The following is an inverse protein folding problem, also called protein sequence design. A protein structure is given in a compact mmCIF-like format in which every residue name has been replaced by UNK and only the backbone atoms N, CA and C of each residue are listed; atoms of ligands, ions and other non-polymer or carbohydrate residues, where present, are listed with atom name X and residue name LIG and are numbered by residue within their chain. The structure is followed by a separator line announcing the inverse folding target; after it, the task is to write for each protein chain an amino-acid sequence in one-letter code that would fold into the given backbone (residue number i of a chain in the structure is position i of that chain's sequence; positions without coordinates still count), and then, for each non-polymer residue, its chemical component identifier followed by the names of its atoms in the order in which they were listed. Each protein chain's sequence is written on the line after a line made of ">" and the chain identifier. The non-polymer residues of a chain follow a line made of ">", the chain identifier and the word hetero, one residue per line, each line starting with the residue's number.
data_IF_699048523676
#
_entry.id   IF_699048523676
#
_cell.length_a   1.000
_cell.length_b   1.000
_cell.length_c   1.000
_cell.angle_alpha   90.00
_cell.angle_beta   90.00
_cell.angle_gamma   90.00
#
_symmetry.space_group_name_H-M   'P 1'
#
loop_
_entity.id
_entity.type
_entity.pdbx_description
1 polymer ?
#
# COMPACT_ATOMS: atom_id res chain seq x y z
N UNK A 1 65.01 -42.05 -27.46
CA UNK A 1 65.68 -41.63 -26.07
C UNK A 1 65.98 -39.67 -26.55
N UNK A 2 65.80 -38.66 -26.30
CA UNK A 2 65.43 -38.28 -24.79
C UNK A 2 64.62 -36.82 -24.74
N UNK A 3 63.67 -37.01 -23.53
CA UNK A 3 63.34 -35.86 -22.91
C UNK A 3 62.63 -34.74 -23.69
N UNK A 4 61.12 -34.29 -24.02
CA UNK A 4 60.58 -33.18 -23.91
C UNK A 4 59.78 -33.15 -22.16
N UNK A 5 60.28 -32.08 -21.66
CA UNK A 5 59.76 -31.47 -20.11
C UNK A 5 58.29 -31.48 -20.23
N UNK A 6 57.69 -31.81 -18.97
CA UNK A 6 56.65 -31.45 -18.95
C UNK A 6 56.65 -30.43 -17.96
N UNK A 7 56.37 -29.22 -17.93
CA UNK A 7 56.10 -27.94 -17.74
C UNK A 7 54.69 -28.31 -16.59
N UNK A 8 55.46 -28.67 -15.62
CA UNK A 8 54.44 -28.21 -13.99
C UNK A 8 54.36 -27.10 -13.70
N UNK A 9 53.23 -26.47 -14.36
CA UNK A 9 52.21 -24.98 -14.16
C UNK A 9 51.50 -25.55 -12.96
N UNK A 10 52.42 -25.06 -11.94
CA UNK A 10 51.90 -24.72 -10.31
C UNK A 10 50.28 -23.95 -10.28
N UNK A 11 49.46 -24.66 -10.43
CA UNK A 11 47.89 -24.53 -10.44
C UNK A 11 48.07 -23.91 -8.82
N UNK A 12 48.23 -22.56 -8.23
CA UNK A 12 47.98 -21.94 -7.16
C UNK A 12 46.30 -21.79 -7.23
N UNK A 13 45.75 -22.98 -6.19
CA UNK A 13 44.66 -23.39 -5.96
C UNK A 13 43.94 -21.67 -5.23
N UNK A 14 43.03 -20.92 -6.26
CA UNK A 14 42.24 -20.15 -5.73
C UNK A 14 41.67 -20.20 -4.22
N UNK A 15 41.39 -19.39 -3.74
CA UNK A 15 40.42 -19.18 -2.45
C UNK A 15 39.35 -19.44 -2.66
N UNK A 16 38.42 -20.37 -1.94
CA UNK A 16 37.14 -20.87 -1.88
C UNK A 16 36.40 -19.45 -2.11
N UNK A 17 35.36 -19.11 -3.13
CA UNK A 17 34.61 -17.59 -3.48
C UNK A 17 33.97 -17.93 -1.87
N UNK A 18 33.70 -16.11 -1.70
CA UNK A 18 32.83 -15.70 -0.63
C UNK A 18 32.23 -15.05 -0.87
N UNK A 19 30.89 -15.14 -0.22
CA UNK A 19 29.36 -14.10 0.39
C UNK A 19 30.20 -13.12 0.82
N UNK A 20 30.20 -12.00 0.13
CA UNK A 20 30.52 -10.42 0.75
C UNK A 20 29.52 -9.64 0.69
N UNK A 21 29.52 -8.57 1.87
CA UNK A 21 28.05 -7.57 1.77
C UNK A 21 28.74 -6.52 2.03
N UNK A 22 28.42 -5.47 1.62
CA UNK A 22 28.53 -4.09 2.43
C UNK A 22 27.33 -3.47 2.54
N UNK A 23 26.76 -2.48 3.28
CA UNK A 23 25.55 -2.03 3.73
C UNK A 23 25.90 -0.57 4.27
N UNK A 24 25.56 0.52 3.66
CA UNK A 24 25.62 1.69 4.09
C UNK A 24 24.05 2.09 4.56
N UNK A 25 23.98 2.94 5.77
CA UNK A 25 22.66 3.33 6.38
C UNK A 25 23.05 5.13 6.77
N UNK A 26 22.50 5.90 6.57
CA UNK A 26 22.45 7.46 7.04
C UNK A 26 21.49 8.18 7.07
N UNK A 27 21.49 8.04 8.54
CA UNK A 27 19.64 8.83 9.05
C UNK A 27 20.31 10.12 9.06
N UNK A 28 21.18 10.69 10.03
CA UNK A 28 21.91 11.78 10.50
C UNK A 28 23.16 13.04 10.02
N UNK A 29 22.24 13.34 8.81
CA UNK A 29 22.72 14.59 8.22
C UNK A 29 23.18 15.55 8.92
N UNK A 30 24.54 16.19 8.46
CA UNK A 30 24.49 17.66 8.93
C UNK A 30 23.51 18.61 8.56
N UNK A 31 23.39 18.62 7.16
CA UNK A 31 22.48 19.53 6.59
C UNK A 31 21.54 18.60 5.47
N UNK A 32 20.88 19.89 5.55
CA UNK A 32 19.21 18.95 4.56
C UNK A 32 18.54 18.60 6.32
N UNK A 33 17.19 17.43 5.62
CA UNK A 33 16.23 16.84 6.00
C UNK A 33 17.29 15.51 6.47
N UNK A 34 16.79 15.62 8.15
CA UNK A 34 17.48 13.72 8.78
C UNK A 34 16.58 13.05 8.21
N UNK A 35 17.10 11.52 8.00
CA UNK A 35 16.05 10.57 7.50
C UNK A 35 16.16 9.63 9.24
N UNK A 36 15.05 8.93 9.38
CA UNK A 36 14.85 8.21 10.70
C UNK A 36 14.96 6.92 10.82
N UNK A 37 15.10 6.13 9.52
CA UNK A 37 15.18 4.69 9.27
C UNK A 37 16.01 3.91 8.76
N UNK A 38 16.94 4.70 8.10
CA UNK A 38 17.81 4.12 7.19
C UNK A 38 19.18 3.09 7.49
N UNK A 39 19.20 3.47 9.24
CA UNK A 39 20.19 2.76 9.71
C UNK A 39 19.90 1.51 10.29
N UNK A 40 17.94 1.66 10.68
CA UNK A 40 17.48 0.18 11.47
C UNK A 40 16.95 -0.72 10.15
N UNK A 41 17.75 -0.25 8.48
CA UNK A 41 16.71 -1.07 7.32
C UNK A 41 18.37 -1.67 7.46
N UNK A 42 19.36 -1.23 7.06
CA UNK A 42 20.59 -1.64 7.04
C UNK A 42 20.90 -2.50 8.02
N UNK A 43 20.14 -3.08 9.50
CA UNK A 43 20.62 -3.77 10.60
C UNK A 43 20.13 -5.04 10.06
N UNK A 44 18.56 -4.94 9.95
CA UNK A 44 17.83 -5.63 9.32
C UNK A 44 18.06 -6.55 8.02
N UNK A 45 18.77 -6.02 7.16
CA UNK A 45 19.14 -6.83 6.10
C UNK A 45 20.67 -7.15 6.12
N UNK A 46 21.35 -6.43 6.87
CA UNK A 46 22.81 -7.00 7.10
C UNK A 46 22.20 -8.41 8.14
N UNK A 47 21.25 -8.67 9.34
CA UNK A 47 20.91 -9.83 10.16
C UNK A 47 21.04 -11.27 8.81
N UNK A 48 19.99 -10.63 8.10
CA UNK A 48 19.40 -11.69 6.89
C UNK A 48 20.63 -12.20 6.48
N UNK A 49 21.94 -11.18 5.79
CA UNK A 49 22.67 -11.87 5.32
C UNK A 49 23.57 -12.26 5.66
N UNK A 50 23.84 -12.35 7.28
CA UNK A 50 24.84 -12.62 7.71
C UNK A 50 24.30 -14.52 7.97
N UNK A 51 22.72 -14.51 8.18
CA UNK A 51 22.31 -15.91 8.55
C UNK A 51 22.59 -17.04 7.03
N UNK A 52 22.60 -16.08 5.81
CA UNK A 52 23.16 -17.10 4.36
C UNK A 52 24.29 -16.90 4.04
N UNK A 53 25.40 -16.45 5.11
CA UNK A 53 26.58 -16.50 5.24
C UNK A 53 27.75 -15.80 4.39
N UNK A 54 26.74 -14.52 4.65
CA UNK A 54 27.51 -12.75 4.01
C UNK A 54 28.44 -13.07 5.19
N UNK A 55 29.97 -12.34 4.53
CA UNK A 55 30.78 -11.67 5.79
C UNK A 55 30.39 -10.05 5.38
N UNK A 56 29.41 -9.39 6.31
CA UNK A 56 28.83 -8.26 6.26
C UNK A 56 29.67 -7.57 7.28
N UNK A 57 29.57 -6.67 5.92
CA UNK A 57 30.40 -5.00 6.70
C UNK A 57 29.59 -3.77 6.44
N UNK A 58 29.17 -3.56 7.71
CA UNK A 58 28.21 -2.34 7.86
C UNK A 58 28.89 -1.22 8.13
N UNK A 59 28.18 0.35 7.42
CA UNK A 59 28.87 1.77 8.19
C UNK A 59 27.23 2.81 7.79
N UNK A 60 27.48 3.37 8.90
CA UNK A 60 26.13 4.02 9.28
C UNK A 60 26.70 5.25 9.56
N UNK A 61 25.77 6.20 8.95
CA UNK A 61 25.98 8.17 9.54
C UNK A 61 27.60 8.44 8.61
N UNK A 62 27.80 8.07 7.76
CA UNK A 62 29.09 8.39 7.50
C UNK A 62 29.55 9.43 6.52
N UNK A 63 30.34 10.46 7.21
CA UNK A 63 31.21 11.37 6.22
C UNK A 63 31.48 10.98 5.35
N UNK A 64 31.82 12.29 4.29
CA UNK A 64 32.31 11.54 2.67
C UNK A 64 33.03 10.61 2.38
N UNK A 65 34.67 11.40 3.36
CA UNK A 65 36.26 11.11 2.84
C UNK A 65 35.86 8.84 4.06
N UNK A 66 35.06 9.04 5.10
CA UNK A 66 34.92 7.83 5.52
C UNK A 66 33.90 6.40 4.76
N UNK A 67 33.16 7.61 4.02
CA UNK A 67 31.84 6.52 3.11
C UNK A 67 32.61 6.21 1.92
N UNK A 68 33.98 6.94 1.49
CA UNK A 68 34.95 6.30 0.48
C UNK A 68 35.73 5.51 0.77
N UNK A 69 36.24 5.64 1.91
CA UNK A 69 37.21 4.78 2.61
C UNK A 69 36.69 3.37 3.23
N UNK A 70 35.89 3.02 3.47
CA UNK A 70 34.96 1.91 3.85
C UNK A 70 34.34 0.92 2.43
N UNK A 71 34.16 2.31 1.81
CA UNK A 71 33.81 1.28 0.10
C UNK A 71 34.93 0.64 -0.36
N UNK A 72 36.16 1.33 -0.77
CA UNK A 72 37.30 0.96 -0.94
C UNK A 72 38.04 0.31 -0.28
N UNK A 73 38.09 -0.11 1.25
CA UNK A 73 38.02 -1.08 1.67
C UNK A 73 37.56 -2.54 1.36
N UNK A 74 35.93 -2.41 1.36
CA UNK A 74 35.20 -3.48 0.66
C UNK A 74 35.58 -4.14 -0.32
N UNK A 75 35.72 -3.15 -1.33
CA UNK A 75 36.36 -3.60 -2.68
C UNK A 75 37.89 -4.13 -3.13
N UNK A 76 38.41 -3.84 -2.25
CA UNK A 76 39.95 -4.80 -2.09
C UNK A 76 39.34 -5.87 -1.18
N UNK A 77 38.48 -6.37 -0.41
CA UNK A 77 38.50 -7.80 -0.17
C UNK A 77 37.61 -8.91 -1.25
N UNK A 78 37.18 -8.19 -1.79
CA UNK A 78 36.36 -8.90 -3.21
C UNK A 78 37.45 -9.51 -4.12
N UNK A 79 37.24 -10.47 -4.52
CA UNK A 79 38.24 -11.15 -5.33
C UNK A 79 37.25 -12.19 -6.94
N UNK A 80 38.28 -13.05 -7.68
CA UNK A 80 37.27 -13.53 -8.76
C UNK A 80 36.14 -14.56 -8.54
N UNK A 81 35.42 -14.78 -8.38
CA UNK A 81 34.18 -15.41 -8.52
C UNK A 81 32.98 -15.72 -6.89
N UNK A 82 33.87 -14.50 -6.15
CA UNK A 82 32.52 -13.90 -4.85
C UNK A 82 31.58 -13.56 -5.60
N UNK A 83 30.42 -13.57 -4.42
CA UNK A 83 29.22 -13.37 -4.34
C UNK A 83 28.89 -11.69 -4.01
N UNK A 84 28.76 -10.66 -4.39
CA UNK A 84 28.73 -8.83 -3.63
C UNK A 84 27.71 -9.08 -3.80
N UNK A 85 26.98 -8.38 -2.48
CA UNK A 85 25.84 -7.18 -2.00
C UNK A 85 26.63 -5.83 -1.64
N UNK A 86 25.67 -5.07 -2.38
CA UNK A 86 26.00 -3.67 -1.90
C UNK A 86 24.74 -3.03 -1.62
N UNK A 87 24.68 -2.61 -0.57
CA UNK A 87 23.06 -2.21 0.11
C UNK A 87 23.05 -0.64 0.11
N UNK A 88 22.75 0.60 0.02
CA UNK A 88 22.56 1.32 0.84
C UNK A 88 21.27 2.10 0.81
N UNK A 89 20.82 3.14 2.19
CA UNK A 89 19.91 3.67 2.48
C UNK A 89 20.17 5.14 3.24
N UNK A 90 19.79 5.55 2.31
CA UNK A 90 19.92 7.32 2.61
C UNK A 90 19.50 8.09 1.91
N UNK A 91 19.75 9.54 1.79
CA UNK A 91 20.25 10.57 0.29
C UNK A 91 20.56 10.14 -0.66
N UNK A 92 19.93 10.45 -1.74
CA UNK A 92 20.19 10.14 -3.57
C UNK A 92 19.67 11.14 -3.82
N UNK A 93 20.94 11.71 -4.91
CA UNK A 93 20.58 12.94 -5.77
C UNK A 93 21.00 12.34 -7.64
N UNK A 94 19.74 12.79 -8.32
CA UNK A 94 20.37 12.29 -9.97
C UNK A 94 20.83 13.69 -10.12
N UNK A 95 21.81 13.75 -11.24
CA UNK A 95 22.09 14.54 -12.17
C UNK A 95 22.75 14.54 -13.19
N UNK A 96 22.74 14.83 -14.72
CA UNK A 96 22.95 14.41 -16.04
C UNK A 96 23.36 13.03 -16.24
N UNK A 97 22.11 12.39 -15.83
CA UNK A 97 21.89 11.06 -15.87
C UNK A 97 23.02 10.02 -15.39
N UNK A 98 23.11 10.46 -13.98
CA UNK A 98 23.83 9.79 -13.02
C UNK A 98 23.19 9.98 -11.95
N UNK A 99 23.71 8.68 -11.01
CA UNK A 99 23.25 8.58 -9.45
C UNK A 99 24.17 8.87 -8.54
N UNK A 100 24.26 9.29 -7.50
CA UNK A 100 25.30 9.58 -6.68
C UNK A 100 24.34 9.80 -5.57
N UNK A 101 25.32 8.84 -4.30
CA UNK A 101 25.02 8.91 -2.59
C UNK A 101 25.64 9.98 -1.69
N UNK A 102 25.22 10.45 -0.93
CA UNK A 102 25.01 11.50 -0.14
C UNK A 102 25.57 10.91 0.93
N UNK A 103 26.72 11.75 1.41
CA UNK A 103 27.48 11.62 3.17
C UNK A 103 26.29 12.24 4.00
N UNK A 104 26.99 12.16 4.90
CA UNK A 104 26.29 12.70 6.25
C UNK A 104 26.76 14.59 6.58
N UNK A 105 28.23 14.63 6.03
CA UNK A 105 28.62 16.07 5.69
C UNK A 105 28.63 16.72 4.96
N UNK A 106 27.86 16.07 3.54
CA UNK A 106 27.99 17.02 2.21
C UNK A 106 26.90 18.35 2.64
N UNK A 107 27.47 19.63 2.57
CA UNK A 107 26.53 20.74 2.41
C UNK A 107 26.39 21.07 1.02
N UNK A 108 25.97 20.03 0.40
CA UNK A 108 24.95 20.36 -1.26
C UNK A 108 23.72 20.26 -0.75
N UNK A 109 23.06 19.57 0.57
CA UNK A 109 21.99 19.45 0.48
C UNK A 109 21.25 21.25 1.53
N UNK A 110 22.16 21.68 1.83
CA UNK A 110 21.85 23.11 2.12
C UNK A 110 22.00 24.29 0.88
N UNK A 111 22.82 24.30 0.12
CA UNK A 111 23.11 25.32 -1.10
C UNK A 111 22.66 24.76 -2.49
N UNK A 112 21.98 25.58 -2.95
CA UNK A 112 21.34 24.83 -4.33
C UNK A 112 22.44 25.16 -5.46
N UNK A 113 23.34 24.79 -5.32
CA UNK A 113 24.97 25.41 -6.02
C UNK A 113 25.48 24.27 -6.56
N UNK A 114 26.10 23.98 -8.05
CA UNK A 114 25.96 22.79 -8.55
C UNK A 114 27.43 22.08 -8.14
N UNK A 115 28.14 22.19 -6.76
CA UNK A 115 28.91 21.48 -5.82
C UNK A 115 28.52 19.98 -5.51
N UNK A 116 27.45 19.48 -5.95
CA UNK A 116 27.47 17.95 -5.98
C UNK A 116 28.55 17.47 -6.88
N UNK A 117 29.42 17.12 -7.86
CA UNK A 117 30.13 17.04 -8.28
C UNK A 117 31.46 16.26 -7.30
N UNK A 118 31.72 17.33 -6.26
CA UNK A 118 33.08 17.21 -5.99
C UNK A 118 32.75 16.61 -4.28
N UNK A 119 31.48 16.51 -3.71
CA UNK A 119 31.44 15.46 -2.70
C UNK A 119 30.11 14.80 -2.70
N UNK A 120 29.51 14.20 -3.58
CA UNK A 120 28.76 13.18 -3.52
C UNK A 120 29.12 12.17 -4.37
N UNK A 121 29.27 10.45 -4.14
CA UNK A 121 29.51 9.59 -4.60
C UNK A 121 28.85 9.08 -5.42
N UNK A 122 29.81 9.12 -6.72
CA UNK A 122 28.71 8.57 -8.22
C UNK A 122 28.80 6.65 -7.67
N UNK A 123 27.33 6.44 -7.87
CA UNK A 123 26.85 4.77 -7.74
C UNK A 123 27.86 4.15 -8.94
N UNK A 124 27.54 4.81 -10.56
CA UNK A 124 28.70 4.14 -11.21
C UNK A 124 30.07 3.84 -10.71
N UNK A 125 30.81 4.39 -10.76
CA UNK A 125 32.17 4.24 -10.22
C UNK A 125 32.07 3.27 -9.10
N UNK A 126 31.49 3.21 -7.93
CA UNK A 126 31.26 2.05 -7.24
C UNK A 126 31.38 0.66 -7.45
N UNK A 127 30.16 0.79 -8.32
CA UNK A 127 30.04 -0.36 -9.64
C UNK A 127 31.04 -1.01 -10.63
N UNK A 128 31.51 -0.26 -11.39
CA UNK A 128 32.81 0.08 -12.25
C UNK A 128 34.14 -0.79 -11.23
N UNK A 129 33.99 -0.07 -10.20
CA UNK A 129 34.75 -0.62 -9.00
C UNK A 129 35.18 -1.71 -8.89
N UNK A 130 34.21 -2.30 -8.42
CA UNK A 130 33.97 -3.82 -7.58
C UNK A 130 34.40 -4.68 -8.84
N UNK A 131 33.31 -4.74 -9.88
CA UNK A 131 33.47 -5.53 -10.95
C UNK A 131 34.72 -5.58 -11.56
N UNK A 132 35.55 -4.71 -11.84
CA UNK A 132 36.92 -4.58 -12.08
C UNK A 132 37.93 -6.22 -10.92
N UNK A 133 37.25 -6.34 -10.35
CA UNK A 133 37.83 -7.15 -9.30
C UNK A 133 37.13 -9.08 -9.43
N UNK A 134 36.48 -8.82 -10.87
CA UNK A 134 35.80 -10.01 -11.46
C UNK A 134 34.75 -11.29 -10.29
N UNK A 135 33.98 -10.54 -9.91
CA UNK A 135 33.33 -11.26 -8.97
C UNK A 135 32.28 -12.21 -10.11
N UNK A 136 31.33 -13.50 -9.29
CA UNK A 136 30.76 -13.96 -10.02
C UNK A 136 29.53 -13.09 -10.31
N UNK A 137 28.95 -12.72 -9.45
CA UNK A 137 27.86 -11.69 -9.49
C UNK A 137 27.69 -10.93 -8.23
N UNK A 138 27.30 -9.49 -8.69
CA UNK A 138 27.04 -8.34 -7.81
C UNK A 138 26.27 -8.10 -7.66
N UNK A 139 25.01 -7.66 -6.95
CA UNK A 139 23.93 -7.07 -6.50
C UNK A 139 23.74 -5.63 -6.05
N UNK A 140 23.33 -5.06 -6.61
CA UNK A 140 23.69 -3.55 -5.87
C UNK A 140 21.90 -3.30 -5.53
N UNK A 141 21.93 -2.83 -4.44
CA UNK A 141 20.29 -2.84 -3.75
C UNK A 141 20.50 -1.04 -3.68
N UNK A 142 19.36 -0.19 -4.20
CA UNK A 142 19.21 1.11 -3.56
C UNK A 142 18.05 1.65 -3.04
N UNK A 143 18.41 2.02 -1.78
CA UNK A 143 17.15 2.48 -0.73
C UNK A 143 17.18 3.90 -0.52
N UNK A 144 16.79 4.98 -1.60
CA UNK A 144 17.23 6.05 -1.07
C UNK A 144 16.06 7.31 -1.34
N UNK A 145 15.99 8.01 -0.07
CA UNK A 145 14.89 9.35 -0.28
C UNK A 145 15.49 10.78 -1.17
N UNK A 146 15.06 11.45 -1.94
CA UNK A 146 15.68 12.36 -2.70
C UNK A 146 14.91 13.82 -2.98
N UNK A 147 15.71 14.19 -3.15
CA UNK A 147 15.85 16.32 -3.36
C UNK A 147 16.19 16.41 -5.27
N UNK A 148 15.52 17.26 -5.50
CA UNK A 148 15.25 17.58 -7.00
C UNK A 148 16.19 19.28 -6.91
N UNK A 149 16.92 18.88 -8.03
CA UNK A 149 17.98 20.43 -8.45
C UNK A 149 17.86 20.44 -10.33
N UNK A 150 17.25 21.14 -10.57
CA UNK A 150 16.94 21.55 -11.92
C UNK A 150 17.19 22.82 -11.91
N UNK A 151 18.27 22.75 -13.24
CA UNK A 151 19.00 24.29 -14.09
C UNK A 151 18.60 25.93 -13.59
N UNK A 152 16.98 26.00 -13.23
CA UNK A 152 16.77 27.34 -13.51
C UNK A 152 15.94 27.72 -12.51
N UNK A 153 16.60 27.65 -11.22
CA UNK A 153 15.97 28.78 -10.14
C UNK A 153 16.95 30.06 -9.55
N UNK A 154 18.43 30.11 -10.21
CA UNK A 154 18.92 31.72 -10.49
C UNK A 154 18.31 32.73 -11.11
N UNK A 155 16.95 33.14 -10.16
CA UNK A 155 16.52 34.22 -10.18
C UNK A 155 14.84 35.03 -9.69
N UNK A 156 14.94 34.43 -8.13
CA UNK A 156 13.57 34.79 -7.42
C UNK A 156 14.39 35.01 -5.92
N UNK A 157 14.36 36.43 -5.10
CA UNK A 157 14.77 36.89 -3.90
C UNK A 157 14.02 36.37 -3.01
N UNK A 158 13.37 35.39 -2.97
CA UNK A 158 12.52 35.26 -1.26
C UNK A 158 12.67 33.84 -0.68
N UNK A 159 12.61 33.67 0.60
CA UNK A 159 13.11 33.20 1.41
C UNK A 159 11.61 31.82 1.09
N UNK A 160 11.77 30.80 0.87
CA UNK A 160 10.86 29.33 0.82
C UNK A 160 10.75 28.48 1.66
N UNK A 161 10.62 28.93 2.83
CA UNK A 161 9.32 28.10 3.55
C UNK A 161 8.40 27.78 2.34
N UNK A 162 7.72 27.10 1.80
CA UNK A 162 6.22 26.77 1.27
C UNK A 162 6.22 25.91 -0.15
N UNK A 163 5.64 24.80 0.11
CA UNK A 163 4.53 24.64 -1.16
C UNK A 163 5.55 24.58 -2.49
N UNK A 164 5.92 23.37 -2.93
CA UNK A 164 6.08 23.77 -4.74
C UNK A 164 4.39 22.97 -5.26
N UNK A 165 4.41 24.11 -5.98
CA UNK A 165 2.67 23.29 -6.86
C UNK A 165 2.73 22.14 -7.77
N UNK A 166 1.47 21.74 -7.44
CA UNK A 166 0.92 20.37 -7.93
C UNK A 166 0.91 20.10 -9.25
N UNK A 167 2.10 20.33 -9.89
CA UNK A 167 2.61 20.12 -11.38
C UNK A 167 4.18 20.15 -12.41
N UNK A 168 4.88 19.58 -11.68
CA UNK A 168 5.93 18.79 -11.53
C UNK A 168 6.09 17.33 -11.85
N UNK A 169 5.99 16.82 -12.63
CA UNK A 169 6.27 15.15 -12.63
C UNK A 169 7.62 14.90 -11.73
N UNK A 170 7.57 14.42 -10.79
CA UNK A 170 9.11 14.08 -10.36
C UNK A 170 9.08 13.12 -9.99
N UNK A 171 10.32 12.60 -11.19
CA UNK A 171 11.05 11.43 -11.51
C UNK A 171 11.69 10.67 -10.73
N UNK A 172 12.55 9.60 -11.24
CA UNK A 172 13.04 8.47 -10.34
C UNK A 172 14.83 8.73 -10.39
N UNK A 173 15.61 7.96 -9.68
CA UNK A 173 16.87 7.44 -10.00
C UNK A 173 16.40 7.27 -11.86
N UNK A 174 17.78 7.33 -12.36
CA UNK A 174 17.87 6.91 -13.89
C UNK A 174 18.10 5.56 -13.95
N UNK A 175 17.95 4.39 -15.31
CA UNK A 175 18.64 3.74 -15.47
C UNK A 175 20.38 3.30 -15.62
N UNK A 176 20.92 2.38 -14.50
CA UNK A 176 22.33 2.08 -14.65
C UNK A 176 22.20 1.31 -15.88
N UNK A 177 23.73 1.57 -16.72
CA UNK A 177 24.11 0.64 -17.68
C UNK A 177 24.46 -0.65 -16.80
N UNK A 178 23.95 -1.99 -16.47
CA UNK A 178 24.42 -3.03 -16.18
C UNK A 178 25.61 -3.57 -16.56
N UNK A 179 26.65 -4.04 -15.78
CA UNK A 179 27.85 -4.37 -16.69
C UNK A 179 27.69 -6.03 -16.37
N UNK A 180 28.13 -6.32 -17.59
CA UNK A 180 28.05 -8.36 -17.27
C UNK A 180 28.41 -8.72 -15.98
N UNK A 181 27.60 -9.44 -15.37
CA UNK A 181 27.24 -10.05 -13.98
C UNK A 181 27.17 -9.27 -12.71
N UNK A 182 26.17 -8.18 -12.78
CA UNK A 182 26.21 -7.47 -12.21
C UNK A 182 23.88 -7.33 -12.56
N UNK A 183 23.51 -7.26 -11.21
CA UNK A 183 21.87 -7.32 -11.09
C UNK A 183 22.00 -5.53 -10.45
N UNK A 184 21.50 -4.67 -10.68
CA UNK A 184 20.92 -3.48 -10.06
C UNK A 184 19.01 -3.39 -9.39
N UNK A 185 19.23 -3.57 -8.71
CA UNK A 185 17.29 -3.57 -7.87
C UNK A 185 17.36 -2.13 -6.89
N UNK A 186 16.42 -1.16 -7.94
CA UNK A 186 16.09 0.00 -6.81
C UNK A 186 14.79 -0.43 -6.47
N UNK A 187 14.76 0.46 -5.01
CA UNK A 187 13.42 -0.15 -4.17
C UNK A 187 11.99 0.77 -4.10
N UNK A 188 12.37 1.64 -5.32
CA UNK A 188 11.46 2.72 -6.08
C UNK A 188 11.75 2.90 -7.47
N UNK A 189 10.68 2.12 -8.25
CA UNK A 189 10.56 2.26 -9.74
C UNK A 189 11.68 3.09 -10.10
N UNK A 190 12.56 3.06 -11.60
CA UNK A 190 12.51 4.40 -12.25
C UNK A 190 11.44 5.18 -12.44
N UNK A 191 11.68 6.70 -12.46
CA UNK A 191 10.71 7.52 -12.27
C UNK A 191 9.85 7.22 -11.23
N UNK A 192 9.44 6.93 -10.28
CA UNK A 192 8.57 7.04 -9.07
C UNK A 192 9.29 7.56 -7.97
N UNK A 193 8.60 8.34 -7.00
CA UNK A 193 8.95 8.77 -5.79
C UNK A 193 7.84 8.51 -4.75
N UNK A 194 8.05 8.27 -3.50
CA UNK A 194 6.96 8.56 -2.52
C UNK A 194 7.37 9.31 -1.40
N UNK A 195 6.51 10.19 -0.86
CA UNK A 195 6.57 10.74 0.42
C UNK A 195 6.19 9.40 1.51
N UNK A 196 6.70 9.94 2.88
CA UNK A 196 7.27 9.02 3.70
C UNK A 196 5.31 9.58 4.29
N UNK A 197 5.19 8.12 4.84
CA UNK A 197 4.44 8.39 6.34
C UNK A 197 4.46 6.13 6.74
N UNK A 198 5.31 6.18 7.43
CA UNK A 198 5.46 5.20 8.15
C UNK A 198 5.02 5.31 9.70
N UNK A 199 4.00 4.59 10.76
CA UNK A 199 3.57 5.17 12.11
C UNK A 199 4.63 4.27 12.81
N UNK A 200 5.24 3.01 12.08
CA UNK A 200 5.86 1.91 12.94
C UNK A 200 7.38 2.16 13.13
N UNK A 201 8.23 2.90 12.53
CA UNK A 201 9.65 3.15 12.85
C UNK A 201 10.83 2.68 11.74
N UNK A 202 9.86 2.03 10.58
CA UNK A 202 10.59 1.20 9.77
C UNK A 202 10.04 1.97 7.91
N UNK A 203 10.86 1.63 7.02
CA UNK A 203 10.74 2.37 5.94
C UNK A 203 9.68 1.12 5.28
N UNK A 204 8.90 1.77 4.10
CA UNK A 204 7.97 0.29 3.75
C UNK A 204 8.41 -0.55 3.14
N UNK A 205 9.49 -0.55 2.31
CA UNK A 205 9.89 -1.33 1.45
C UNK A 205 11.60 -2.47 2.06
N UNK A 206 11.52 -2.18 3.16
CA UNK A 206 12.36 -3.56 3.90
C UNK A 206 12.16 -5.04 4.02
N UNK A 207 9.91 -5.06 4.58
CA UNK A 207 9.67 -6.14 4.68
C UNK A 207 9.27 -7.06 3.30
N UNK A 208 10.25 -6.06 2.25
CA UNK A 208 10.04 -7.11 0.93
C UNK A 208 10.79 -7.89 0.99
N UNK A 209 12.46 -7.63 1.04
CA UNK A 209 13.77 -7.90 0.91
C UNK A 209 13.91 -9.00 1.94
N UNK A 210 12.93 -9.65 2.90
CA UNK A 210 13.51 -10.96 3.60
C UNK A 210 12.87 -12.08 2.87
N UNK A 211 14.00 -12.82 3.36
CA UNK A 211 13.78 -14.02 2.86
C UNK A 211 12.16 -14.65 2.83
N UNK A 212 11.74 -15.72 1.81
CA UNK A 212 10.35 -16.32 2.19
C UNK A 212 9.89 -17.08 3.34
N UNK A 213 11.50 -18.00 3.55
CA UNK A 213 11.31 -18.72 4.52
C UNK A 213 11.42 -18.07 5.84
N UNK A 214 11.99 -16.93 6.39
CA UNK A 214 12.23 -16.42 7.55
C UNK A 214 10.81 -15.99 7.78
N UNK A 215 9.98 -14.96 6.90
CA UNK A 215 8.55 -14.88 6.46
C UNK A 215 7.70 -15.73 6.81
N UNK A 216 7.82 -16.90 6.18
CA UNK A 216 6.85 -18.06 6.31
C UNK A 216 6.70 -18.65 8.00
N UNK A 217 7.99 -18.91 8.41
CA UNK A 217 7.95 -19.06 10.28
C UNK A 217 7.54 -18.32 11.05
N UNK A 218 7.42 -17.10 11.09
CA UNK A 218 6.50 -15.78 11.75
C UNK A 218 5.49 -15.81 11.52
N UNK A 219 5.24 -16.34 9.97
CA UNK A 219 3.60 -15.98 10.00
C UNK A 219 3.17 -17.01 10.33
N UNK A 220 3.40 -18.55 10.00
CA UNK A 220 3.45 -19.41 10.46
C UNK A 220 3.01 -19.89 12.31
N UNK A 221 3.76 -18.98 13.16
CA UNK A 221 3.76 -18.94 14.30
C UNK A 221 2.43 -17.82 14.67
N UNK A 222 1.75 -17.18 13.74
CA UNK A 222 1.00 -16.00 13.89
C UNK A 222 -0.18 -16.78 13.50
N UNK A 223 0.23 -17.45 12.76
CA UNK A 223 -1.22 -18.34 12.29
C UNK A 223 -1.52 -19.51 13.55
N UNK A 224 -0.66 -20.14 13.68
CA UNK A 224 -0.46 -20.83 15.17
C UNK A 224 -1.38 -20.46 16.30
N UNK A 225 -0.84 -19.03 16.75
CA UNK A 225 -1.15 -17.60 18.05
C UNK A 225 -2.60 -18.03 17.20
N UNK A 226 -3.66 -17.57 16.44
CA UNK A 226 -4.99 -17.43 16.00
C UNK A 226 -5.80 -18.47 16.91
N UNK A 227 -5.58 -18.50 18.20
CA UNK A 227 -6.44 -19.21 19.03
C UNK A 227 -7.63 -19.65 18.93
N UNK A 228 -9.04 -18.80 18.21
CA UNK A 228 -10.08 -18.53 17.96
C UNK A 228 -10.41 -19.53 16.96
N UNK A 229 -10.89 -20.43 17.64
CA UNK A 229 -11.21 -21.62 16.56
C UNK A 229 -11.79 -21.53 15.24
N UNK A 230 -12.27 -20.95 14.69
CA UNK A 230 -12.83 -20.55 13.79
C UNK A 230 -12.72 -19.14 12.87
N UNK A 231 -11.36 -18.68 13.06
CA UNK A 231 -11.18 -17.07 12.99
C UNK A 231 -9.23 -17.50 12.76
N UNK A 232 -9.20 -16.67 11.58
CA UNK A 232 -7.57 -16.23 10.85
C UNK A 232 -7.56 -14.91 11.15
N UNK A 233 -6.84 -14.05 11.74
CA UNK A 233 -7.04 -13.05 11.61
C UNK A 233 -5.49 -12.54 11.54
N UNK A 234 -5.41 -12.12 10.34
CA UNK A 234 -3.84 -11.64 9.70
C UNK A 234 -4.02 -9.96 9.20
N UNK A 235 -4.62 -9.63 10.44
CA UNK A 235 -4.48 -7.89 10.09
C UNK A 235 -3.46 -7.23 9.85
N UNK A 236 -3.39 -6.30 9.30
CA UNK A 236 -1.59 -5.27 9.40
C UNK A 236 -0.58 -5.95 9.64
N UNK A 237 -0.17 -6.92 8.46
CA UNK A 237 0.79 -7.89 8.78
C UNK A 237 2.04 -7.52 7.53
N UNK A 238 1.89 -6.60 6.67
CA UNK A 238 2.71 -6.84 5.43
C UNK A 238 2.60 -7.59 4.56
N UNK A 239 1.30 -8.41 4.22
CA UNK A 239 0.90 -9.97 3.75
C UNK A 239 1.16 -8.96 2.04
N UNK A 240 2.30 -9.41 0.92
CA UNK A 240 1.58 -9.61 -0.18
C UNK A 240 1.09 -10.57 -0.93
N UNK A 241 0.89 -10.75 -2.34
CA UNK A 241 0.65 -11.83 -3.10
C UNK A 241 1.10 -13.17 -2.98
N UNK A 242 2.51 -12.91 -3.05
CA UNK A 242 3.57 -14.21 -2.43
C UNK A 242 3.31 -15.22 -1.32
N UNK A 243 2.76 -14.17 -0.27
CA UNK A 243 2.37 -14.74 0.82
C UNK A 243 0.75 -15.88 0.96
N UNK A 244 0.21 -15.30 0.06
CA UNK A 244 -1.53 -15.66 -0.07
C UNK A 244 -1.57 -17.17 -0.13
N UNK A 245 -0.53 -18.15 -1.09
CA UNK A 245 -0.22 -19.39 -1.35
C UNK A 245 -0.65 -20.45 0.99
N UNK A 246 0.19 -19.51 1.29
CA UNK A 246 0.50 -20.06 2.64
C UNK A 246 -0.50 -19.67 3.95
N UNK A 247 -1.12 -18.14 3.47
CA UNK A 247 -2.09 -18.07 4.46
C UNK A 247 -3.35 -18.69 3.83
N UNK A 248 -3.52 -19.28 2.50
CA UNK A 248 -4.77 -20.11 2.06
C UNK A 248 -4.63 -21.28 2.85
N UNK A 249 -3.29 -22.37 2.11
CA UNK A 249 -3.22 -23.31 3.11
C UNK A 249 -3.52 -23.60 3.96
N UNK A 250 -3.15 -22.68 4.80
CA UNK A 250 -3.10 -23.22 6.83
C UNK A 250 -4.84 -22.60 6.86
N UNK A 251 -5.14 -21.73 6.66
CA UNK A 251 -6.60 -21.56 6.78
C UNK A 251 -7.39 -22.58 6.02
N UNK A 252 -7.13 -23.34 5.28
CA UNK A 252 -8.34 -24.41 4.76
C UNK A 252 -7.84 -25.85 5.56
N UNK A 253 -6.50 -25.64 6.06
CA UNK A 253 -6.06 -26.91 7.25
C UNK A 253 -7.03 -27.09 7.99
N UNK A 254 -6.99 -25.63 8.30
CA UNK A 254 -8.14 -25.42 10.01
C UNK A 254 -9.47 -25.73 10.11
N UNK A 255 -9.99 -26.64 8.76
CA UNK A 255 -11.42 -26.82 8.00
C UNK A 255 -12.24 -26.04 8.56
N UNK A 256 -12.47 -25.27 9.85
CA UNK A 256 -13.72 -24.81 10.51
C UNK A 256 -13.21 -23.10 10.15
N UNK A 257 -11.97 -22.44 9.17
CA UNK A 257 -11.97 -21.16 9.09
C UNK A 257 -13.55 -20.69 8.70
N UNK A 258 -14.05 -19.65 9.43
CA UNK A 258 -15.53 -19.05 8.89
C UNK A 258 -15.17 -17.78 9.03
N UNK A 259 -14.05 -17.06 9.62
CA UNK A 259 -13.40 -15.75 9.48
C UNK A 259 -12.13 -15.44 9.03
N UNK A 260 -12.09 -15.18 8.12
CA UNK A 260 -10.68 -14.60 7.12
C UNK A 260 -10.44 -13.62 7.63
N UNK A 261 -9.53 -12.87 7.74
CA UNK A 261 -9.35 -11.44 7.70
C UNK A 261 -8.12 -11.06 7.94
N UNK A 262 -7.70 -10.11 6.13
CA UNK A 262 -6.53 -10.17 5.88
C UNK A 262 -6.57 -8.11 5.44
N UNK A 263 -7.36 -7.73 6.45
CA UNK A 263 -7.37 -6.35 6.18
C UNK A 263 -6.00 -5.27 6.77
N UNK A 264 -5.49 -4.57 6.11
CA UNK A 264 -4.61 -3.63 6.16
C UNK A 264 -3.48 -4.16 5.32
N UNK A 265 -3.44 -4.70 4.92
CA UNK A 265 -2.13 -5.43 3.87
C UNK A 265 -1.58 -5.14 2.69
N UNK A 266 -0.90 -5.81 1.71
CA UNK A 266 -0.21 -5.17 0.54
C UNK A 266 -0.74 -6.56 -0.83
N UNK A 267 -2.02 -6.78 -0.09
CA UNK A 267 -2.70 -7.65 -1.18
C UNK A 267 -2.86 -7.23 -2.82
N UNK A 268 -2.83 -7.00 -3.91
CA UNK A 268 -3.03 -6.68 -5.19
C UNK A 268 -4.18 -7.56 -5.53
N UNK A 269 -4.63 -7.23 -6.87
CA UNK A 269 -5.39 -7.97 -7.40
C UNK A 269 -4.58 -9.29 -7.97
N UNK A 270 -3.44 -9.48 -8.11
CA UNK A 270 -3.20 -10.95 -8.21
C UNK A 270 -3.53 -11.94 -7.02
N UNK A 271 -3.13 -10.84 -5.55
CA UNK A 271 -3.53 -12.10 -4.48
C UNK A 271 -5.02 -12.38 -4.28
N UNK A 272 -5.66 -11.29 -4.86
CA UNK A 272 -7.13 -11.39 -4.87
C UNK A 272 -7.59 -12.66 -5.77
N UNK A 273 -6.74 -13.04 -7.17
CA UNK A 273 -7.17 -14.23 -8.15
C UNK A 273 -6.30 -15.19 -6.96
N UNK A 274 -5.39 -15.39 -6.27
CA UNK A 274 -5.47 -16.49 -5.76
C UNK A 274 -5.95 -16.96 -4.89
N UNK A 275 -7.33 -15.95 -3.58
CA UNK A 275 -7.88 -15.87 -2.88
C UNK A 275 -9.04 -16.77 -3.18
N UNK A 276 -9.28 -15.98 -4.68
CA UNK A 276 -10.79 -16.88 -5.44
C UNK A 276 -10.60 -18.17 -6.05
N UNK A 277 -9.23 -18.38 -6.47
CA UNK A 277 -8.68 -19.65 -6.62
C UNK A 277 -9.48 -20.81 -5.60
N UNK A 278 -8.97 -20.10 -4.20
CA UNK A 278 -8.88 -21.22 -3.36
C UNK A 278 -10.19 -21.01 -2.55
N UNK A 279 -10.88 -20.02 -2.61
CA UNK A 279 -12.31 -19.94 -2.20
C UNK A 279 -13.33 -21.13 -2.57
N UNK A 280 -13.17 -22.33 -2.93
CA UNK A 280 -13.77 -23.60 -3.60
C UNK A 280 -13.35 -24.85 -2.23
N UNK A 281 -12.23 -24.34 -2.06
CA UNK A 281 -11.43 -25.23 -0.89
C UNK A 281 -12.19 -25.24 0.60
N UNK A 282 -12.69 -23.76 0.88
CA UNK A 282 -13.24 -23.19 1.94
C UNK A 282 -14.34 -23.85 1.84
N UNK A 283 -14.64 -24.98 3.13
CA UNK A 283 -16.22 -25.14 3.59
C UNK A 283 -16.91 -24.75 4.12
N UNK A 284 -15.93 -24.00 5.37
CA UNK A 284 -17.09 -23.22 6.28
C UNK A 284 -16.89 -21.43 6.47
N UNK A 285 -16.18 -20.92 5.27
CA UNK A 285 -16.02 -20.10 5.46
C UNK A 285 -17.15 -18.86 5.07
N UNK A 286 -17.37 -17.92 6.09
CA UNK A 286 -19.17 -17.13 5.82
C UNK A 286 -18.20 -16.08 6.01
N UNK A 287 -16.78 -15.09 6.26
CA UNK A 287 -16.33 -13.93 6.30
C UNK A 287 -15.36 -13.52 5.42
N UNK A 288 -15.06 -12.93 4.41
CA UNK A 288 -13.57 -12.50 3.96
C UNK A 288 -13.67 -11.10 4.07
N UNK A 289 -13.02 -10.27 4.73
CA UNK A 289 -12.30 -9.33 4.79
C UNK A 289 -10.98 -8.89 4.42
N UNK A 290 -11.07 -8.01 3.38
CA UNK A 290 -9.64 -7.52 2.18
C UNK A 290 -9.62 -6.24 2.41
N UNK A 291 -10.50 -5.59 3.47
CA UNK A 291 -10.56 -4.07 3.94
C UNK A 291 -8.60 -3.00 3.51
N UNK A 292 -8.67 -2.43 3.21
CA UNK A 292 -7.63 -1.50 2.85
C UNK A 292 -6.23 -2.24 2.27
N UNK A 293 -6.11 -2.78 1.10
CA UNK A 293 -5.75 -3.31 -0.08
C UNK A 293 -5.35 -2.63 -1.43
N UNK A 294 -4.86 -3.44 -1.99
CA UNK A 294 -4.70 -2.77 -3.55
C UNK A 294 -5.41 -3.47 -4.44
N UNK A 295 -6.50 -3.43 -4.18
CA UNK A 295 -7.46 -4.36 -4.96
C UNK A 295 -8.00 -3.55 -6.56
N UNK A 296 -7.98 -3.88 -7.18
CA UNK A 296 -8.20 -2.95 -8.36
C UNK A 296 -9.24 -3.86 -8.82
N UNK A 297 -10.15 -3.59 -9.86
CA UNK A 297 -11.23 -4.20 -10.92
C UNK A 297 -11.27 -5.72 -10.93
N UNK A 298 -9.72 -6.30 -11.56
CA UNK A 298 -9.53 -7.29 -12.22
C UNK A 298 -8.95 -8.24 -10.66
N UNK A 299 -9.13 -7.91 -9.60
CA UNK A 299 -9.13 -8.33 -8.35
C UNK A 299 -10.60 -9.10 -8.27
N UNK A 300 -11.56 -7.52 -8.05
CA UNK A 300 -12.79 -7.87 -8.13
C UNK A 300 -13.38 -9.13 -8.84
N UNK A 301 -13.48 -8.83 -10.14
CA UNK A 301 -13.83 -10.08 -11.42
C UNK A 301 -13.23 -11.67 -10.68
N UNK A 302 -12.01 -11.66 -10.60
CA UNK A 302 -11.73 -12.91 -10.13
C UNK A 302 -12.26 -13.24 -8.95
N UNK A 303 -12.75 -12.70 -7.91
CA UNK A 303 -13.45 -12.98 -6.94
C UNK A 303 -14.59 -13.03 -7.18
N UNK A 304 -15.32 -12.33 -8.43
CA UNK A 304 -16.89 -12.59 -8.96
C UNK A 304 -17.10 -13.68 -9.93
N UNK A 305 -16.48 -14.05 -10.27
CA UNK A 305 -16.28 -15.05 -11.10
C UNK A 305 -16.26 -16.61 -10.11
N UNK A 306 -15.80 -16.82 -9.36
CA UNK A 306 -15.87 -17.50 -8.27
C UNK A 306 -16.91 -17.60 -7.47
N UNK A 307 -17.81 -16.79 -7.04
CA UNK A 307 -18.45 -16.23 -6.30
C UNK A 307 -20.03 -16.87 -6.71
N UNK A 308 -19.82 -16.38 -8.14
CA UNK A 308 -21.03 -17.14 -8.99
C UNK A 308 -21.49 -18.65 -8.71
N UNK A 309 -20.34 -19.49 -8.05
CA UNK A 309 -20.36 -20.92 -8.37
C UNK A 309 -21.78 -21.01 -7.04
N UNK A 310 -22.49 -21.76 -7.53
CA UNK A 310 -23.62 -22.22 -6.48
C UNK A 310 -23.53 -22.73 -5.31
N UNK A 311 -22.32 -22.47 -4.93
CA UNK A 311 -21.81 -23.63 -3.51
C UNK A 311 -20.91 -22.57 -2.49
N UNK A 312 -21.14 -20.93 -2.82
CA UNK A 312 -20.17 -19.91 -1.71
C UNK A 312 -21.24 -20.08 -0.72
N UNK A 313 -20.84 -20.62 0.57
CA UNK A 313 -21.31 -20.51 1.73
C UNK A 313 -21.00 -18.66 2.66
N UNK A 314 -20.24 -18.08 1.53
CA UNK A 314 -19.78 -16.83 2.14
C UNK A 314 -21.30 -15.77 2.39
N UNK A 315 -20.96 -15.20 3.10
CA UNK A 315 -21.84 -14.35 3.99
C UNK A 315 -21.71 -13.08 3.90
N UNK A 316 -20.41 -12.63 4.09
CA UNK A 316 -19.94 -11.54 4.40
C UNK A 316 -18.50 -11.01 3.96
N UNK A 317 -18.82 -9.98 2.05
CA UNK A 317 -17.65 -9.83 1.54
C UNK A 317 -17.06 -7.97 2.01
N UNK A 318 -15.84 -7.98 2.52
CA UNK A 318 -15.20 -6.32 3.12
C UNK A 318 -14.26 -6.49 2.08
N UNK A 319 -14.46 -5.01 1.26
CA UNK A 319 -13.73 -4.44 -0.15
C UNK A 319 -13.17 -3.41 0.40
N UNK A 320 -13.59 -2.19 1.73
CA UNK A 320 -13.47 -1.03 1.78
C UNK A 320 -11.80 -0.83 1.54
N UNK A 321 -11.91 0.77 1.18
CA UNK A 321 -10.70 1.11 1.50
C UNK A 321 -9.22 0.66 0.03
N UNK A 322 -9.74 -0.31 -1.38
CA UNK A 322 -9.44 -0.29 -2.09
C UNK A 322 -9.36 0.48 -3.60
N UNK A 323 -8.77 0.17 -4.41
CA UNK A 323 -9.23 0.67 -5.82
C UNK A 323 -10.15 -0.17 -7.07
N UNK A 324 -11.68 0.15 -6.71
CA UNK A 324 -12.71 -0.33 -6.86
C UNK A 324 -13.35 1.11 -8.38
N UNK A 325 -13.78 0.46 -8.87
CA UNK A 325 -14.07 1.28 -9.60
C UNK A 325 -15.60 0.96 -9.91
N UNK A 326 -16.01 2.37 -10.85
CA UNK A 326 -17.57 1.36 -11.98
C UNK A 326 -17.53 -0.07 -12.48
N UNK A 327 -15.99 -0.24 -13.19
CA UNK A 327 -16.23 -1.15 -13.60
C UNK A 327 -16.21 -2.54 -12.60
N UNK A 328 -15.27 -2.43 -11.15
CA UNK A 328 -15.06 -3.38 -10.55
C UNK A 328 -16.74 -3.55 -9.54
N UNK A 329 -17.56 -2.46 -9.58
CA UNK A 329 -19.14 -2.53 -9.51
C UNK A 329 -19.70 -2.74 -10.34
N UNK A 330 -19.58 -2.74 -11.55
CA UNK A 330 -20.62 -3.25 -12.62
C UNK A 330 -20.38 -5.18 -11.96
N UNK A 331 -19.20 -5.74 -12.37
CA UNK A 331 -18.35 -7.24 -11.76
C UNK A 331 -19.46 -7.79 -10.19
N UNK A 332 -19.27 -6.87 -10.03
CA UNK A 332 -20.05 -7.41 -8.32
C UNK A 332 -21.52 -7.07 -8.48
N UNK A 333 -22.20 -6.34 -9.10
CA UNK A 333 -23.40 -6.41 -9.37
C UNK A 333 -23.90 -7.67 -10.73
N UNK A 334 -23.34 -8.12 -11.71
CA UNK A 334 -23.09 -9.27 -12.23
C UNK A 334 -23.75 -10.51 -11.28
N UNK A 335 -22.56 -10.90 -10.33
CA UNK A 335 -22.40 -11.68 -9.55
C UNK A 335 -24.05 -11.98 -8.41
N UNK A 336 -24.53 -10.45 -7.67
CA UNK A 336 -25.51 -9.95 -6.89
C UNK A 336 -26.68 -10.59 -8.16
N UNK A 337 -26.73 -10.50 -9.11
CA UNK A 337 -28.09 -11.50 -9.95
C UNK A 337 -28.64 -12.88 -9.33
N UNK A 338 -27.08 -13.41 -9.14
CA UNK A 338 -27.12 -14.87 -9.61
C UNK A 338 -26.97 -15.56 -8.21
N UNK A 339 -26.06 -14.81 -7.17
CA UNK A 339 -25.48 -15.11 -5.64
C UNK A 339 -26.58 -15.26 -4.78
N UNK A 340 -27.05 -15.93 -3.59
CA UNK A 340 -27.78 -15.95 -2.88
C UNK A 340 -27.76 -16.01 -1.49
N UNK A 341 -26.15 -16.01 -1.21
CA UNK A 341 -25.32 -16.42 -0.10
C UNK A 341 -24.93 -15.20 0.48
N UNK A 342 -24.13 -14.16 0.34
CA UNK A 342 -24.16 -12.68 0.49
C UNK A 342 -25.14 -12.46 0.86
N UNK A 343 -24.94 -12.07 2.59
CA UNK A 343 -25.81 -10.67 3.21
C UNK A 343 -24.91 -9.78 3.47
N UNK A 344 -23.65 -8.71 3.50
CA UNK A 344 -23.48 -8.03 3.27
C UNK A 344 -21.99 -7.70 2.48
N UNK A 345 -22.07 -6.54 1.94
CA UNK A 345 -20.71 -6.39 1.22
C UNK A 345 -20.15 -5.45 1.22
N UNK A 346 -19.01 -4.74 1.72
CA UNK A 346 -18.61 -3.59 2.37
C UNK A 346 -17.99 -2.86 0.88
N UNK A 347 -18.06 -1.51 0.34
CA UNK A 347 -17.35 -0.87 -1.01
C UNK A 347 -17.03 0.20 -0.10
N UNK A 348 -16.94 0.74 0.99
CA UNK A 348 -16.22 1.81 1.41
C UNK A 348 -15.06 2.79 0.93
N UNK A 349 -15.08 3.37 0.68
CA UNK A 349 -13.96 4.03 0.72
C UNK A 349 -12.54 3.91 -0.59
N UNK A 350 -13.74 3.52 -1.74
CA UNK A 350 -13.52 3.08 -2.84
C UNK A 350 -13.58 4.34 -4.25
N UNK A 351 -13.23 4.21 -5.38
CA UNK A 351 -13.35 4.72 -6.68
C UNK A 351 -14.54 4.60 -7.25
N UNK A 352 -15.79 4.17 -6.82
CA UNK A 352 -16.93 3.94 -7.61
C UNK A 352 -17.85 5.24 -7.47
N UNK A 353 -18.85 5.69 -8.72
CA UNK A 353 -18.78 6.82 -9.26
C UNK A 353 -20.30 6.47 -9.53
N UNK A 354 -21.29 6.94 -9.95
CA UNK A 354 -22.77 6.91 -10.12
C UNK A 354 -22.69 5.78 -10.74
N UNK A 355 -22.31 5.09 -11.57
CA UNK A 355 -22.56 4.00 -13.02
C UNK A 355 -22.37 2.93 -12.08
N UNK A 356 -21.64 2.54 -11.16
CA UNK A 356 -20.96 1.71 -10.30
C UNK A 356 -22.31 1.30 -9.62
N UNK A 357 -23.03 2.12 -8.84
CA UNK A 357 -23.69 2.85 -8.32
C UNK A 357 -25.42 2.08 -8.78
N UNK A 358 -25.59 2.66 -10.01
CA UNK A 358 -26.75 2.61 -11.00
C UNK A 358 -26.72 1.11 -11.06
N UNK A 359 -25.42 0.48 -11.42
CA UNK A 359 -25.77 -1.23 -11.75
C UNK A 359 -25.65 -2.39 -10.51
N UNK A 360 -25.32 -1.55 -9.61
CA UNK A 360 -25.38 -2.50 -7.91
C UNK A 360 -27.10 -2.03 -8.02
N UNK A 361 -27.21 -1.23 -7.74
CA UNK A 361 -29.19 -0.54 -7.81
C UNK A 361 -30.31 -1.91 -8.88
N UNK A 362 -29.57 -2.00 -9.95
CA UNK A 362 -30.33 -2.96 -10.59
C UNK A 362 -30.09 -3.93 -10.74
N UNK A 363 -29.17 -4.68 -9.98
CA UNK A 363 -29.07 -5.96 -9.96
C UNK A 363 -29.79 -6.33 -8.33
N UNK A 364 -29.75 -5.55 -7.31
CA UNK A 364 -30.60 -5.56 -5.86
C UNK A 364 -32.28 -5.51 -6.38
N UNK A 365 -32.60 -4.49 -7.07
CA UNK A 365 -33.77 -4.32 -7.19
C UNK A 365 -34.66 -5.18 -8.25
N UNK A 366 -33.80 -6.23 -8.85
CA UNK A 366 -34.36 -7.13 -9.89
C UNK A 366 -34.34 -8.57 -9.99
N UNK A 367 -33.14 -8.45 -9.03
CA UNK A 367 -32.79 -10.01 -8.87
C UNK A 367 -32.78 -10.31 -7.67
N UNK A 368 -31.89 -9.98 -6.81
CA UNK A 368 -31.40 -10.06 -5.49
C UNK A 368 -32.13 -9.88 -4.45
N UNK A 369 -32.84 -10.92 -3.57
CA UNK A 369 -33.33 -10.54 -2.30
C UNK A 369 -32.47 -11.34 -0.97
N UNK A 370 -31.44 -11.36 -0.93
CA UNK A 370 -30.66 -11.46 0.12
C UNK A 370 -29.57 -10.79 0.72
N UNK A 371 -29.37 -9.78 -0.05
CA UNK A 371 -28.27 -9.13 0.40
C UNK A 371 -29.19 -7.53 1.20
N UNK A 372 -28.72 -7.44 2.55
CA UNK A 372 -29.44 -6.98 3.31
C UNK A 372 -28.45 -6.05 3.73
N UNK A 373 -27.34 -5.89 4.07
CA UNK A 373 -25.95 -4.58 4.05
C UNK A 373 -24.89 -4.17 2.67
N UNK A 374 -25.24 -3.21 2.56
CA UNK A 374 -24.15 -2.43 1.59
C UNK A 374 -23.48 -1.32 1.66
N UNK A 375 -22.41 -1.06 2.04
CA UNK A 375 -21.67 -0.23 2.56
C UNK A 375 -21.36 0.60 1.34
N UNK A 376 -21.39 1.73 1.04
CA UNK A 376 -21.07 2.99 -0.01
C UNK A 376 -20.29 4.16 0.21
N UNK A 377 -19.60 4.41 1.49
CA UNK A 377 -19.33 5.71 2.05
C UNK A 377 -17.84 5.92 1.66
N UNK A 378 -17.68 7.43 1.27
CA UNK A 378 -16.42 7.37 0.82
C UNK A 378 -16.14 7.12 -0.81
N UNK A 379 -17.12 6.97 -1.18
CA UNK A 379 -16.96 6.71 -2.64
C UNK A 379 -17.10 7.95 -3.82
N UNK A 380 -16.89 8.36 -5.14
CA UNK A 380 -16.98 9.25 -5.98
C UNK A 380 -18.92 9.27 -6.22
N UNK A 381 -19.32 9.26 -5.61
CA UNK A 381 -21.11 9.54 -5.73
C UNK A 381 -20.72 10.99 -5.79
N UNK A 382 -21.59 11.59 -7.52
CA UNK A 382 -21.48 12.99 -7.52
C UNK A 382 -22.47 13.38 -7.92
N UNK A 383 -23.27 12.59 -9.11
CA UNK A 383 -24.50 13.11 -9.34
C UNK A 383 -25.88 12.11 -8.87
N UNK A 384 -27.29 12.83 -9.37
CA UNK A 384 -28.17 12.74 -8.77
C UNK A 384 -28.77 11.39 -8.98
N UNK A 385 -28.00 11.19 -10.50
CA UNK A 385 -28.92 8.96 -10.53
C UNK A 385 -28.36 8.50 -9.54
N UNK A 386 -27.18 8.53 -8.69
CA UNK A 386 -26.81 7.58 -7.34
C UNK A 386 -27.42 7.63 -6.58
N UNK A 387 -28.09 8.68 -6.43
CA UNK A 387 -28.95 9.07 -5.44
C UNK A 387 -30.43 8.56 -5.83
N UNK A 388 -31.35 8.88 -6.41
CA UNK A 388 -32.06 7.88 -7.38
C UNK A 388 -31.81 6.41 -7.39
N UNK A 389 -31.15 6.11 -7.60
CA UNK A 389 -30.40 4.05 -7.63
C UNK A 389 -30.45 3.93 -5.86
N UNK A 390 -29.82 4.76 -5.05
CA UNK A 390 -30.37 4.48 -3.47
C UNK A 390 -31.85 4.48 -3.32
N UNK A 391 -32.57 5.65 -3.36
CA UNK A 391 -33.90 5.28 -2.88
C UNK A 391 -34.51 4.14 -3.63
N UNK A 392 -34.63 3.61 -5.16
CA UNK A 392 -35.07 2.74 -5.98
C UNK A 392 -34.58 1.24 -4.82
N UNK A 393 -33.25 1.13 -4.83
CA UNK A 393 -32.75 0.23 -3.44
C UNK A 393 -33.82 0.31 -2.48
N UNK A 394 -33.42 1.50 -1.88
CA UNK A 394 -34.52 1.51 -0.46
C UNK A 394 -35.51 1.43 -0.44
N UNK A 395 -36.98 1.64 -1.61
CA UNK A 395 -37.96 1.25 -1.78
C UNK A 395 -38.75 0.07 -2.53
N UNK A 396 -37.80 -0.86 -3.58
CA UNK A 396 -37.91 -1.88 -4.22
C UNK A 396 -37.52 -3.24 -3.64
N UNK A 397 -35.77 -2.78 -2.37
CA UNK A 397 -35.72 -4.12 -2.01
C UNK A 397 -35.86 -4.48 -0.28
N UNK A 398 -37.08 -4.82 0.15
CA UNK A 398 -37.40 -5.04 1.37
C UNK A 398 -36.07 -6.03 2.40
N UNK A 399 -35.30 -6.68 2.02
CA UNK A 399 -33.97 -6.99 2.71
C UNK A 399 -33.44 -5.70 3.18
N UNK A 400 -33.22 -4.56 2.44
CA UNK A 400 -32.38 -3.76 2.68
C UNK A 400 -32.89 -2.72 3.09
N UNK A 401 -32.54 -2.81 4.56
CA UNK A 401 -33.42 -1.88 5.52
C UNK A 401 -32.46 -0.57 5.69
N UNK A 402 -33.05 0.81 5.82
CA UNK A 402 -32.21 2.08 6.45
C UNK A 402 -31.05 2.02 7.24
N UNK A 403 -30.65 1.28 8.33
CA UNK A 403 -29.53 1.34 8.20
C UNK A 403 -28.46 0.82 7.53
N UNK A 404 -28.87 0.11 6.41
CA UNK A 404 -28.18 -0.77 5.65
C UNK A 404 -27.19 -0.19 5.16
N UNK A 405 -27.65 1.20 4.32
CA UNK A 405 -26.92 1.64 3.06
C UNK A 405 -26.02 2.87 3.74
N UNK A 406 -24.86 2.40 3.95
CA UNK A 406 -24.15 3.94 4.26
C UNK A 406 -23.01 4.33 3.39
N UNK A 407 -24.16 5.97 3.21
CA UNK A 407 -23.60 6.80 2.13
C UNK A 407 -23.01 7.82 2.48
N UNK A 408 -22.54 7.88 3.96
CA UNK A 408 -21.73 9.10 4.29
C UNK A 408 -20.34 9.25 3.52
N UNK A 409 -19.98 10.88 3.63
CA UNK A 409 -18.45 11.41 3.29
C UNK A 409 -18.35 10.94 1.27
N UNK A 410 -19.49 11.02 0.51
CA UNK A 410 -19.56 10.99 -0.70
C UNK A 410 -19.27 12.61 -1.36
N UNK A 411 -18.06 13.21 -1.83
CA UNK A 411 -17.46 14.12 -2.26
C UNK A 411 -18.95 15.35 -3.05
N UNK A 412 -19.51 14.89 -3.14
CA UNK A 412 -20.27 16.50 -3.57
C UNK A 412 -21.67 16.38 -2.98
N UNK A 413 -22.66 15.50 -2.75
CA UNK A 413 -23.87 15.93 -2.15
C UNK A 413 -23.49 16.79 -1.32
N UNK A 414 -22.04 17.27 -0.55
CA UNK A 414 -22.08 18.26 0.57
C UNK A 414 -22.09 19.35 -0.35
N UNK A 415 -21.60 19.92 -1.61
CA UNK A 415 -21.13 20.92 -1.66
C UNK A 415 -22.74 21.59 -2.60
N UNK A 416 -23.96 20.93 -2.63
CA UNK A 416 -24.63 21.55 -2.83
C UNK A 416 -26.58 21.66 -1.86
N UNK A 417 -26.13 20.27 -0.73
CA UNK A 417 -26.76 19.80 0.07
C UNK A 417 -26.47 20.99 1.32
N UNK A 418 -27.99 21.78 1.64
CA UNK A 418 -27.49 22.38 2.44
C UNK A 418 -27.59 21.69 4.04
N UNK A 419 -26.43 22.07 4.71
CA UNK A 419 -27.68 21.27 6.15
C UNK A 419 -28.38 22.21 7.37
N UNK A 420 -29.43 21.70 7.01
CA UNK A 420 -30.36 22.72 7.62
C UNK A 420 -30.68 22.41 9.34
N UNK A 421 -29.95 21.07 9.30
CA UNK A 421 -29.97 20.58 11.16
C UNK A 421 -28.81 19.38 11.25
N UNK A 422 -28.50 19.12 12.36
CA UNK A 422 -27.67 17.94 12.88
C UNK A 422 -26.23 18.64 13.04
N UNK A 423 -25.80 19.87 12.41
CA UNK A 423 -24.19 19.57 12.39
C UNK A 423 -23.77 20.75 13.39
N UNK A 424 -24.07 20.95 14.03
CA UNK A 424 -24.22 22.35 15.19
C UNK A 424 -23.74 21.76 16.57
N UNK A 425 -23.37 20.40 16.81
CA UNK A 425 -23.70 20.07 18.07
C UNK A 425 -24.78 19.80 18.72
N UNK A 426 -25.01 19.17 19.71
CA UNK A 426 -26.43 18.52 20.59
C UNK A 426 -26.56 20.29 21.08
N UNK A 427 -27.99 20.09 21.26
CA UNK A 427 -28.50 21.37 21.34
C UNK A 427 -29.75 21.85 21.49
N UNK A 428 -31.23 22.78 21.34
CA UNK A 428 -32.15 22.59 21.29
C UNK A 428 -32.76 23.91 20.12
N UNK A 429 -31.39 24.23 19.21
CA UNK A 429 -31.51 25.14 18.50
C UNK A 429 -32.12 24.53 17.24
N UNK A 430 -32.97 25.36 16.69
CA UNK A 430 -33.84 24.54 15.08
C UNK A 430 -32.54 23.78 14.04
N UNK A 431 -31.24 24.16 13.97
CA UNK A 431 -30.29 23.63 13.50
C UNK A 431 -29.69 22.53 14.17
N UNK A 432 -30.28 22.49 15.54
CA UNK A 432 -28.94 21.16 16.24
C UNK A 432 -30.40 20.06 16.89
N UNK A 433 -29.29 19.18 16.94
CA UNK A 433 -30.22 18.17 17.58
C UNK A 433 -29.96 17.39 19.08
N UNK A 434 -30.67 16.79 20.27
CA UNK A 434 -30.24 16.75 21.24
C UNK A 434 -30.11 14.90 22.07
N UNK A 435 -31.68 14.63 20.70
CA UNK A 435 -31.14 13.23 20.20
C UNK A 435 -32.61 12.51 19.45
N UNK A 436 -32.07 13.02 18.70
CA UNK A 436 -33.09 12.38 17.08
C UNK A 436 -33.34 10.91 17.19
N UNK A 437 -34.85 10.38 17.23
CA UNK A 437 -34.82 9.25 16.91
C UNK A 437 -36.10 8.89 16.23
N UNK A 438 -36.72 9.17 15.62
CA UNK A 438 -37.79 9.42 14.52
C UNK A 438 -37.78 10.26 13.39
N UNK A 439 -37.92 9.65 12.29
CA UNK A 439 -37.97 10.34 11.12
C UNK A 439 -39.04 10.00 10.38
N UNK A 440 -39.85 10.64 9.82
CA UNK A 440 -41.20 11.18 9.01
C UNK A 440 -41.11 11.77 8.00
N UNK A 441 -41.56 11.04 6.72
CA UNK A 441 -41.86 11.83 5.49
C UNK A 441 -43.16 11.88 5.28
N UNK A 442 -44.07 12.74 5.01
CA UNK A 442 -45.39 12.59 4.17
C UNK A 442 -45.16 12.78 2.60
N UNK A 443 -46.54 12.59 2.50
CA UNK A 443 -46.86 12.68 0.94
C UNK A 443 -46.65 13.69 -0.20
N UNK A 444 -46.42 14.99 1.22
CA UNK A 444 -46.19 16.35 0.08
C UNK A 444 -44.65 16.15 0.40
N UNK A 445 -43.88 15.54 1.13
CA UNK A 445 -42.42 15.12 0.88
C UNK A 445 -41.87 16.13 2.36
N UNK A 446 -42.51 16.80 3.18
CA UNK A 446 -42.70 17.31 4.01
C UNK A 446 -41.47 16.26 5.21
N UNK A 447 -40.82 16.56 5.62
CA UNK A 447 -39.84 15.93 6.68
C UNK A 447 -40.12 16.38 8.13
N UNK A 448 -40.31 15.42 9.16
CA UNK A 448 -40.52 15.57 10.57
C UNK A 448 -39.53 14.91 11.38
N UNK A 449 -38.44 15.36 12.28
CA UNK A 449 -37.63 15.17 12.60
C UNK A 449 -38.32 14.77 14.56
N UNK A 450 -38.53 13.62 15.33
CA UNK A 450 -38.56 13.57 16.94
C UNK A 450 -37.23 13.63 17.46
N UNK A 451 -36.94 15.04 17.94
CA UNK A 451 -35.93 15.02 18.83
C UNK A 451 -35.91 15.02 20.65
N UNK A 452 -36.09 13.40 20.98
CA UNK A 452 -36.45 12.91 22.07
C UNK A 452 -36.19 13.39 23.32
N UNK A 453 -34.73 13.76 23.33
CA UNK A 453 -34.15 15.01 24.39
C UNK A 453 -34.41 15.94 24.58
N UNK A 454 -35.05 16.70 23.33
CA UNK A 454 -35.45 18.30 23.25
C UNK A 454 -37.39 18.16 23.59
N UNK A 455 -37.67 17.29 23.49
CA UNK A 455 -38.83 17.07 23.81
C UNK A 455 -39.67 17.75 22.76
N UNK A 456 -39.34 17.65 20.99
CA UNK A 456 -40.04 18.08 20.29
C UNK A 456 -39.79 17.79 18.71
N UNK A 457 -40.56 17.76 18.04
CA UNK A 457 -40.86 17.44 16.64
C UNK A 457 -40.41 18.89 15.61
N UNK A 458 -39.62 18.42 14.63
CA UNK A 458 -39.59 19.88 13.74
C UNK A 458 -39.72 19.32 12.87
N UNK A 459 -40.10 20.15 11.77
CA UNK A 459 -40.61 19.98 10.41
C UNK A 459 -39.84 20.51 9.56
N UNK A 460 -39.45 19.98 8.30
CA UNK A 460 -39.14 20.82 6.96
C UNK A 460 -40.06 20.15 6.03
N UNK A 461 -41.25 21.29 5.78
CA UNK A 461 -41.33 21.32 3.80
C UNK A 461 -40.46 21.50 3.42
N UNK A 462 -40.66 21.00 1.74
CA UNK A 462 -39.84 20.85 0.43
C UNK A 462 -39.38 22.30 0.47
N UNK A 463 -38.10 22.56 0.23
CA UNK A 463 -37.38 23.58 -0.17
C UNK A 463 -36.94 24.42 0.88
N UNK A 464 -37.55 24.53 2.30
CA UNK A 464 -37.39 25.66 3.33
C UNK A 464 -35.73 24.98 3.97
N UNK A 465 -35.01 25.96 4.37
CA UNK A 465 -33.24 25.94 4.77
C UNK A 465 -33.70 26.16 6.08
N UNK A 466 -34.65 25.97 6.76
CA UNK A 466 -34.68 26.07 8.68
C UNK A 466 -36.16 25.09 8.97
N UNK A 467 -36.35 24.45 10.30
CA UNK A 467 -37.20 23.72 10.85
C UNK A 467 -38.10 24.37 11.37
N UNK A 468 -39.18 24.08 11.71
CA UNK A 468 -39.91 24.74 12.28
C UNK A 468 -40.71 24.04 13.22
N UNK A 469 -41.00 24.01 14.83
CA UNK A 469 -41.16 23.22 16.06
C UNK A 469 -42.52 23.21 15.82
N UNK A 470 -43.42 21.80 15.59
CA UNK A 470 -44.81 21.30 15.69
C UNK A 470 -45.44 20.77 16.50
N UNK A 471 -44.54 20.19 17.11
CA UNK A 471 -45.10 19.06 18.58
C UNK A 471 -43.92 19.21 19.53
#
# INVERSE_FOLDING_TARGET
>A
MSSEMNDESIVVAGRPPKKLALLIGNNNYEHGDKLKYCINDVHDVANELKQMGFQVTIGTDLPYVTMIQIILRFQRQINTDDLVVFFYSGHGIQWEDQNYLIAIDNKCLADDTEMYRHYAIRVQFILESMTKRRPSTIVFLLDCCRTYLTENQALSNTPLTKSIPENTTRTGLTTMKGVAGSLIVFACGPNEAVLEESKNGRNRQTCVLLPSSYRNEKLQNRIDECEFRSTVDLREQDLTDADMDIVLQQAIIKKQCKYLRLSQNQITSLGASIIASALKNFTSLETLNLCNNTISDSGVNSLSEKLSSNNSILKVLILAANRITDTGAQYLAQILQTNRTLVCLGLSFNEIGDQGVQSLSQALTQYNTTLQELYLNGNKLIGDSSVDSIISMLKYNLPLRAPAIDIHRNATWIQNALTVAGGNGKGNGLNQFTYPWGLYVDDDQTIYVADTSSHRIVEWKRGVTSGQVVA
#
